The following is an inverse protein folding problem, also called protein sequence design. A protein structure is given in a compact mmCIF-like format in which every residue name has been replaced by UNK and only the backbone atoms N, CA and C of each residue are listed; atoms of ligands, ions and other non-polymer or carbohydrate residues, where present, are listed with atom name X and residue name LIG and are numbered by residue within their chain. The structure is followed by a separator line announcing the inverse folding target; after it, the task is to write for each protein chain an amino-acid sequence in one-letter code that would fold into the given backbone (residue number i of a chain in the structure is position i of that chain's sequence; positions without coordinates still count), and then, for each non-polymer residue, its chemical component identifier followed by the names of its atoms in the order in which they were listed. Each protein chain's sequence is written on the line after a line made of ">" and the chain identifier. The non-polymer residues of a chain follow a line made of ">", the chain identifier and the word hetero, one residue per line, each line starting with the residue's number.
data_IF_180571901924
#
_entry.id   IF_180571901924
#
_cell.length_a   1.000
_cell.length_b   1.000
_cell.length_c   1.000
_cell.angle_alpha   90.00
_cell.angle_beta   90.00
_cell.angle_gamma   90.00
#
_symmetry.space_group_name_H-M   'P 1'
#
loop_
_entity.id
_entity.type
_entity.pdbx_description
1 polymer ?
#
# COMPACT_ATOMS: atom_id res chain seq x y z
N UNK A 1 -15.54 -3.35 6.43
CA UNK A 1 -15.82 -4.02 4.44
C UNK A 1 -14.85 -5.04 3.94
N UNK A 2 -15.25 -5.96 3.57
CA UNK A 2 -14.27 -7.25 2.91
C UNK A 2 -13.39 -6.36 1.97
N UNK A 3 -12.09 -7.75 1.22
CA UNK A 3 -11.57 -7.43 -0.08
C UNK A 3 -12.12 -7.06 -1.08
N UNK A 4 -13.89 -7.92 -1.25
CA UNK A 4 -14.51 -8.12 -2.08
C UNK A 4 -15.21 -6.81 -2.37
N UNK A 5 -15.33 -6.63 -1.44
CA UNK A 5 -16.02 -4.78 -1.24
C UNK A 5 -15.44 -4.11 -1.62
N UNK A 6 -14.10 -4.02 -1.54
CA UNK A 6 -12.88 -3.26 -1.35
C UNK A 6 -12.92 -2.82 -3.28
N UNK A 7 -12.70 -4.05 -3.84
CA UNK A 7 -12.29 -4.10 -4.87
C UNK A 7 -13.55 -3.78 -6.06
N UNK A 8 -14.57 -3.82 -5.11
CA UNK A 8 -15.91 -3.55 -6.14
C UNK A 8 -16.01 -1.86 -6.48
N UNK A 9 -15.61 -1.24 -7.91
CA UNK A 9 -15.39 -0.26 -8.54
C UNK A 9 -16.95 0.23 -8.79
N UNK A 10 -18.29 -0.32 -8.71
CA UNK A 10 -19.26 -0.61 -9.56
C UNK A 10 -19.83 0.08 -8.01
N UNK A 11 -19.18 -0.41 -6.71
CA UNK A 11 -19.78 -0.08 -5.70
C UNK A 11 -19.55 1.78 -4.99
N UNK A 12 -18.38 1.73 -5.22
CA UNK A 12 -17.24 2.95 -5.26
C UNK A 12 -17.96 4.57 -4.99
N UNK A 13 -18.06 5.05 -4.59
CA UNK A 13 -19.21 6.19 -4.75
C UNK A 13 -17.86 7.40 -5.69
N UNK A 14 -18.39 8.28 -6.47
CA UNK A 14 -17.50 9.30 -7.14
C UNK A 14 -17.56 10.72 -6.85
N UNK A 15 -16.50 11.51 -6.64
CA UNK A 15 -16.69 12.97 -6.89
C UNK A 15 -17.27 13.52 -7.49
N UNK A 16 -17.65 14.90 -7.78
CA UNK A 16 -18.49 15.21 -8.71
C UNK A 16 -16.55 16.19 -9.61
N UNK A 17 -16.98 16.25 -10.98
CA UNK A 17 -15.63 16.91 -11.56
C UNK A 17 -15.41 18.23 -10.74
N UNK A 18 -14.07 19.15 -10.53
CA UNK A 18 -13.99 19.91 -10.40
C UNK A 18 -12.91 21.04 -11.96
N UNK A 19 -14.03 21.65 -12.81
CA UNK A 19 -13.50 21.92 -13.89
C UNK A 19 -12.71 23.51 -13.45
N UNK A 20 -12.00 23.37 -14.69
CA UNK A 20 -10.88 25.52 -14.66
C UNK A 20 -9.60 25.34 -13.32
N UNK A 21 -9.06 23.77 -13.08
CA UNK A 21 -7.94 23.64 -12.21
C UNK A 21 -6.75 24.60 -13.22
N UNK A 22 -6.21 25.11 -12.45
CA UNK A 22 -4.71 25.28 -13.09
C UNK A 22 -3.50 24.25 -12.83
N UNK A 23 -2.55 24.30 -14.28
CA UNK A 23 -1.33 23.25 -13.98
C UNK A 23 -0.81 23.44 -12.52
N UNK A 24 -0.68 24.89 -12.25
CA UNK A 24 -0.17 24.61 -10.71
C UNK A 24 -1.05 23.31 -9.36
N UNK A 25 -2.34 23.98 -10.17
CA UNK A 25 -3.43 23.26 -9.39
C UNK A 25 -3.30 21.77 -9.41
N UNK A 26 -3.01 21.37 -10.20
CA UNK A 26 -3.12 19.78 -10.87
C UNK A 26 -2.09 18.90 -10.29
N UNK A 27 -0.83 19.70 -9.88
CA UNK A 27 0.31 19.17 -9.64
C UNK A 27 0.19 18.10 -8.02
N UNK A 28 -0.61 18.57 -7.28
CA UNK A 28 -1.24 18.14 -6.44
C UNK A 28 -1.25 16.89 -6.23
N UNK A 29 -2.25 16.48 -7.32
CA UNK A 29 -2.61 15.03 -7.61
C UNK A 29 -1.86 14.17 -8.08
N UNK A 30 -0.80 15.42 -9.33
CA UNK A 30 0.51 14.42 -9.38
C UNK A 30 1.48 13.71 -8.33
N UNK A 31 1.68 14.64 -7.07
CA UNK A 31 2.46 14.78 -6.00
C UNK A 31 2.18 13.19 -5.45
N UNK A 32 0.72 13.14 -5.42
CA UNK A 32 -0.12 12.08 -4.78
C UNK A 32 0.39 10.78 -5.19
N UNK A 33 -0.19 11.06 -6.51
CA UNK A 33 0.56 9.06 -7.39
C UNK A 33 1.63 9.45 -7.76
N UNK A 34 2.73 10.14 -7.41
CA UNK A 34 4.02 9.65 -7.43
C UNK A 34 4.20 9.04 -6.26
N UNK A 35 3.83 9.50 -4.93
CA UNK A 35 4.09 8.68 -3.77
C UNK A 35 3.28 7.34 -3.79
N UNK A 36 2.26 7.30 -4.33
CA UNK A 36 1.47 5.86 -4.53
C UNK A 36 2.85 5.00 -5.27
N UNK A 37 3.01 5.65 -6.73
CA UNK A 37 3.97 4.79 -7.55
C UNK A 37 5.45 4.07 -6.64
N UNK A 38 5.59 5.18 -5.61
CA UNK A 38 7.09 4.80 -4.81
C UNK A 38 6.26 3.67 -4.19
N UNK A 39 5.51 3.66 -3.40
CA UNK A 39 4.95 2.26 -2.86
C UNK A 39 4.83 1.12 -3.48
N UNK A 40 4.22 1.30 -4.64
CA UNK A 40 3.87 0.26 -5.49
C UNK A 40 4.91 -0.41 -5.73
N UNK A 41 5.84 0.11 -6.44
CA UNK A 41 7.63 -0.04 -6.99
C UNK A 41 8.39 -0.96 -5.44
N UNK A 42 8.10 -0.22 -4.46
CA UNK A 42 8.54 -0.93 -2.86
C UNK A 42 7.60 -2.22 -2.79
N UNK A 43 6.23 -2.82 -3.11
CA UNK A 43 5.52 -3.54 -2.75
C UNK A 43 6.42 -4.61 -3.68
N UNK A 44 6.20 -4.13 -5.47
CA UNK A 44 7.11 -4.84 -6.37
C UNK A 44 7.87 -5.66 -5.99
N UNK A 45 9.00 -5.05 -5.35
CA UNK A 45 10.76 -5.48 -4.88
C UNK A 45 10.53 -6.64 -3.57
N UNK A 46 9.53 -6.03 -2.89
CA UNK A 46 8.91 -7.64 -1.78
C UNK A 46 8.68 -8.42 -2.15
N UNK A 47 7.60 -8.39 -3.82
CA UNK A 47 7.09 -10.11 -3.97
C UNK A 47 8.05 -10.51 -4.93
N UNK A 48 9.24 -9.56 -5.47
CA UNK A 48 10.40 -10.68 -6.52
C UNK A 48 11.28 -11.06 -5.29
N UNK A 49 11.82 -10.76 -4.18
CA UNK A 49 12.13 -10.76 -2.96
C UNK A 49 12.04 -12.01 -2.70
N UNK A 50 10.70 -12.51 -2.45
CA UNK A 50 9.49 -13.21 -1.80
C UNK A 50 9.55 -14.41 -2.83
N UNK A 51 9.75 -14.11 -4.33
CA UNK A 51 9.54 -15.13 -4.85
C UNK A 51 11.38 -16.15 -4.63
N UNK A 52 11.88 -15.13 -5.08
CA UNK A 52 13.31 -15.83 -5.36
C UNK A 52 13.66 -16.30 -3.86
N UNK A 53 13.30 -16.06 -2.63
CA UNK A 53 13.44 -17.01 -1.70
C UNK A 53 12.90 -18.39 -1.79
N UNK A 54 11.45 -18.22 -2.25
CA UNK A 54 10.74 -19.59 -2.60
C UNK A 54 11.27 -20.54 -3.52
N UNK A 55 11.80 -19.94 -4.67
CA UNK A 55 12.80 -20.54 -5.39
C UNK A 55 14.23 -20.97 -4.59
N UNK A 56 14.58 -20.30 -3.66
CA UNK A 56 15.61 -20.44 -3.31
C UNK A 56 15.51 -22.31 -2.40
N UNK A 57 14.40 -21.62 -1.24
CA UNK A 57 13.55 -22.99 -0.52
C UNK A 57 13.25 -24.24 -1.28
N UNK A 58 12.86 -24.44 -2.70
CA UNK A 58 12.31 -25.37 -3.28
C UNK A 58 14.03 -26.29 -4.00
N UNK A 59 14.94 -25.32 -3.78
CA UNK A 59 16.40 -26.06 -4.16
C UNK A 59 17.52 -24.86 -4.48
N UNK A 60 18.65 -24.86 -3.58
CA UNK A 60 19.62 -23.74 -3.98
C UNK A 60 20.76 -24.21 -5.36
N UNK A 61 19.74 -24.93 -6.21
CA UNK A 61 20.63 -24.94 -7.43
C UNK A 61 19.96 -24.12 -8.86
N UNK A 62 19.12 -23.98 -8.36
CA UNK A 62 18.20 -22.90 -9.06
C UNK A 62 18.11 -21.37 -8.71
N UNK A 63 18.63 -21.07 -7.44
CA UNK A 63 19.20 -19.82 -6.76
C UNK A 63 19.87 -19.02 -7.50
N UNK A 64 19.71 -17.98 -7.77
CA UNK A 64 20.66 -16.85 -8.56
C UNK A 64 21.88 -16.29 -7.44
N UNK A 65 22.63 -16.47 -8.36
CA UNK A 65 24.91 -16.34 -7.21
C UNK A 65 24.34 -15.27 -6.32
N UNK A 66 23.70 -13.83 -7.09
CA UNK A 66 23.64 -12.83 -5.65
C UNK A 66 23.06 -12.94 -4.85
N UNK A 67 21.99 -14.09 -4.25
CA UNK A 67 21.80 -14.39 -3.06
C UNK A 67 21.92 -15.81 -2.49
N UNK A 68 22.82 -16.40 -3.34
CA UNK A 68 23.65 -17.25 -2.42
C UNK A 68 25.08 -17.12 -1.84
N UNK A 69 25.02 -16.22 -1.36
CA UNK A 69 26.13 -15.79 -1.14
C UNK A 69 25.98 -15.83 0.95
N UNK A 70 24.84 -15.83 1.17
CA UNK A 70 24.10 -16.15 2.77
C UNK A 70 23.53 -17.26 2.86
N UNK A 71 23.49 -17.97 4.59
CA UNK A 71 22.58 -18.80 4.63
C UNK A 71 21.63 -19.05 4.61
N UNK A 72 20.46 -19.58 4.12
CA UNK A 72 18.72 -19.04 3.76
C UNK A 72 18.18 -18.37 4.81
N UNK A 73 18.24 -19.01 6.43
CA UNK A 73 18.29 -18.64 7.81
C UNK A 73 18.14 -16.84 7.67
N UNK A 74 19.65 -16.59 7.23
CA UNK A 74 20.18 -14.80 7.37
C UNK A 74 19.17 -13.81 5.94
N UNK A 75 19.05 -14.94 5.15
CA UNK A 75 17.93 -14.24 3.81
C UNK A 75 16.63 -14.31 4.35
N UNK A 76 16.06 -14.92 5.22
CA UNK A 76 14.14 -15.13 5.55
C UNK A 76 14.78 -13.98 6.75
N UNK A 77 15.52 -13.84 7.55
CA UNK A 77 15.49 -12.59 8.75
C UNK A 77 15.59 -11.66 7.95
N UNK A 78 16.45 -11.22 7.20
CA UNK A 78 16.64 -10.04 6.23
C UNK A 78 15.17 -9.60 5.44
N UNK A 79 15.25 -10.60 5.29
CA UNK A 79 13.66 -10.29 4.31
C UNK A 79 12.61 -9.76 5.40
N UNK A 80 12.20 -10.66 6.23
CA UNK A 80 11.04 -10.57 7.37
C UNK A 80 11.52 -8.48 7.68
N UNK A 81 12.75 -8.13 7.85
CA UNK A 81 12.81 -7.02 8.22
C UNK A 81 12.75 -6.03 7.36
N UNK A 82 12.87 -6.43 6.05
CA UNK A 82 12.55 -5.04 4.52
C UNK A 82 11.07 -5.21 4.66
N UNK A 83 10.42 -6.64 4.88
CA UNK A 83 8.79 -6.55 4.68
C UNK A 83 7.93 -5.58 5.88
N UNK A 84 8.37 -6.12 7.24
CA UNK A 84 8.15 -5.24 8.37
C UNK A 84 8.14 -3.14 8.26
N UNK A 85 9.76 -3.31 7.33
CA UNK A 85 9.89 -1.44 7.19
C UNK A 85 8.82 -0.80 6.32
N UNK A 86 8.58 -1.13 5.17
CA UNK A 86 7.53 -1.15 4.18
C UNK A 86 6.24 -1.31 4.42
N UNK A 87 6.04 -2.11 5.47
CA UNK A 87 4.66 -2.00 5.97
C UNK A 87 4.36 -0.67 7.17
N UNK A 88 5.96 -0.44 7.87
CA UNK A 88 5.51 1.23 8.43
C UNK A 88 5.60 2.11 7.43
N UNK A 89 6.07 2.21 6.53
CA UNK A 89 6.18 3.30 5.49
C UNK A 89 4.53 3.19 4.78
N UNK A 90 3.72 2.43 4.37
CA UNK A 90 2.57 2.19 3.71
C UNK A 90 1.58 2.94 5.09
N UNK A 91 1.71 2.40 6.26
CA UNK A 91 0.89 2.65 7.54
C UNK A 91 0.95 4.40 7.36
N UNK A 92 2.24 4.86 7.51
CA UNK A 92 2.55 6.53 7.91
C UNK A 92 1.86 7.37 6.53
N UNK A 93 2.10 7.31 5.56
CA UNK A 93 1.50 7.63 4.38
C UNK A 93 -0.02 7.61 4.42
N UNK A 94 -0.71 6.32 5.11
CA UNK A 94 -2.37 6.27 5.17
C UNK A 94 -2.70 7.42 6.39
N UNK A 95 -1.51 7.40 7.40
CA UNK A 95 -2.08 8.51 8.71
C UNK A 95 -1.67 9.80 8.30
N UNK A 96 -0.84 10.07 7.11
CA UNK A 96 -0.96 11.60 7.02
C UNK A 96 -2.19 12.13 6.31
N UNK A 97 -2.91 10.81 5.46
CA UNK A 97 -4.04 11.43 4.69
C UNK A 97 -4.91 11.49 5.85
N UNK A 98 -5.34 10.69 6.56
CA UNK A 98 -6.23 10.04 7.71
C UNK A 98 -6.64 11.14 9.09
N UNK A 99 -5.43 11.40 8.97
CA UNK A 99 -4.82 12.93 10.47
C UNK A 99 -4.69 14.40 9.85
N UNK A 100 -4.95 14.09 8.68
CA UNK A 100 -3.92 15.85 7.75
C UNK A 100 -4.91 15.47 6.57
N UNK A 101 -4.90 15.13 5.02
CA UNK A 101 -5.55 15.93 3.97
C UNK A 101 -6.70 15.34 4.22
N UNK A 102 -7.63 14.21 4.40
CA UNK A 102 -9.13 13.88 4.78
C UNK A 102 -9.76 15.29 5.62
N UNK A 103 -9.43 15.25 6.75
CA UNK A 103 -9.81 16.34 7.66
C UNK A 103 -10.00 17.81 7.05
N UNK A 104 -8.86 17.85 6.06
CA UNK A 104 -8.62 19.29 5.41
C UNK A 104 -9.43 19.41 3.76
N UNK A 105 -9.75 18.67 3.42
CA UNK A 105 -10.63 18.03 2.09
C UNK A 105 -12.29 18.30 2.62
N UNK A 106 -12.57 17.42 3.91
CA UNK A 106 -13.80 17.35 4.66
C UNK A 106 -14.49 18.53 4.94
N UNK A 107 -13.60 20.27 5.00
CA UNK A 107 -14.41 21.11 5.43
C UNK A 107 -15.27 21.97 4.61
N UNK A 108 -15.19 22.08 3.34
CA UNK A 108 -15.70 22.35 2.04
C UNK A 108 -16.12 20.95 1.58
N UNK A 109 -16.20 20.21 1.58
CA UNK A 109 -16.68 18.72 0.68
C UNK A 109 -18.30 19.22 0.24
N UNK A 110 -18.44 18.67 -1.03
CA UNK A 110 -19.62 18.34 -1.63
C UNK A 110 -19.99 17.10 -1.21
N UNK A 111 -21.14 17.16 -1.23
CA UNK A 111 -21.38 15.51 -0.81
C UNK A 111 -20.85 14.38 -1.55
N UNK A 112 -20.50 14.19 -2.64
CA UNK A 112 -20.27 13.28 -3.54
C UNK A 112 -18.44 13.00 -2.83
N UNK A 113 -17.75 14.11 -2.88
CA UNK A 113 -16.43 14.35 -1.73
C UNK A 113 -16.50 13.39 -1.01
N UNK A 114 -17.86 14.28 0.21
CA UNK A 114 -17.58 13.43 1.54
C UNK A 114 -17.65 11.95 1.09
N UNK A 115 -18.67 11.37 0.45
CA UNK A 115 -19.06 9.70 0.50
C UNK A 115 -17.92 8.99 -0.48
N UNK A 116 -16.50 9.75 -0.83
CA UNK A 116 -15.49 9.22 -1.51
C UNK A 116 -14.59 9.31 -0.17
N UNK A 117 -14.50 10.46 0.49
CA UNK A 117 -13.98 10.54 1.85
C UNK A 117 -14.59 9.28 2.89
N UNK A 118 -15.28 9.19 2.64
CA UNK A 118 -15.75 8.05 3.95
C UNK A 118 -15.67 6.66 3.70
N UNK A 119 -15.57 6.80 2.03
CA UNK A 119 -15.53 5.13 1.32
C UNK A 119 -13.56 5.10 1.95
N UNK A 120 -12.64 6.09 1.57
CA UNK A 120 -11.76 5.83 1.47
C UNK A 120 -10.75 5.86 3.15
N UNK A 121 -11.39 6.30 4.22
CA UNK A 121 -11.42 5.86 5.39
C UNK A 121 -11.55 4.37 5.62
N UNK A 122 -12.56 3.72 5.23
CA UNK A 122 -13.14 2.48 5.03
C UNK A 122 -12.25 1.56 4.10
N UNK A 123 -11.71 1.83 3.72
CA UNK A 123 -10.99 0.97 2.81
C UNK A 123 -9.21 1.18 3.70
N UNK A 124 -9.04 2.07 4.35
CA UNK A 124 -7.67 2.70 5.55
C UNK A 124 -7.87 1.04 6.33
N UNK A 125 -9.46 1.62 6.92
CA UNK A 125 -9.49 0.52 8.46
C UNK A 125 -9.14 -0.90 7.85
N UNK A 126 -9.57 -1.39 6.63
CA UNK A 126 -9.38 -2.41 6.10
C UNK A 126 -7.83 -3.10 5.90
N UNK A 127 -7.02 -1.84 5.14
CA UNK A 127 -5.96 -1.54 4.60
C UNK A 127 -5.12 -1.71 5.97
N UNK A 128 -5.25 -1.29 6.99
CA UNK A 128 -4.21 -0.92 8.02
C UNK A 128 -4.54 -2.28 8.68
N UNK A 129 -5.55 -3.00 9.12
CA UNK A 129 -5.64 -4.54 9.64
C UNK A 129 -4.62 -5.28 8.51
N UNK A 130 -4.58 -5.66 7.09
CA UNK A 130 -3.56 -6.14 6.92
C UNK A 130 -2.54 -6.07 6.47
N UNK A 131 -2.15 -4.54 6.89
CA UNK A 131 -0.37 -4.00 7.18
C UNK A 131 0.00 -4.36 8.52
N UNK A 132 -0.74 -4.75 9.32
CA UNK A 132 -0.51 -5.13 10.62
C UNK A 132 -0.54 -6.47 10.86
N UNK A 133 -1.21 -7.49 10.32
CA UNK A 133 -1.04 -8.85 9.74
C UNK A 133 0.49 -9.29 9.09
N UNK A 134 0.34 -8.72 7.59
CA UNK A 134 1.71 -8.78 7.38
C UNK A 134 2.75 -8.11 7.90
N UNK A 135 3.00 -7.20 9.02
CA UNK A 135 4.12 -6.72 9.74
C UNK A 135 3.94 -7.64 10.61
N UNK A 136 3.06 -8.30 11.33
CA UNK A 136 3.48 -9.05 12.42
C UNK A 136 3.86 -10.70 12.24
N UNK A 137 3.49 -11.01 11.14
CA UNK A 137 4.65 -12.06 10.33
C UNK A 137 5.66 -12.05 9.67
N UNK A 138 5.99 -10.99 9.64
CA UNK A 138 7.43 -10.39 8.84
C UNK A 138 8.25 -10.18 10.26
N UNK A 139 7.54 -9.85 11.43
CA UNK A 139 8.97 -9.43 12.61
C UNK A 139 8.57 -10.98 13.50
N UNK A 140 7.76 -11.79 12.77
CA UNK A 140 8.05 -13.38 13.08
C UNK A 140 9.10 -14.03 12.57
N UNK A 141 8.99 -14.05 11.13
CA UNK A 141 9.87 -14.40 10.32
C UNK A 141 11.25 -14.03 10.59
N UNK A 142 11.69 -12.53 11.25
CA UNK A 142 13.16 -11.82 11.54
C UNK A 142 13.40 -12.54 12.79
N UNK A 143 12.70 -13.00 14.15
CA UNK A 143 12.87 -13.35 14.97
C UNK A 143 13.17 -14.41 15.21
N UNK A 144 12.29 -15.98 14.61
CA UNK A 144 13.10 -16.95 14.17
C UNK A 144 12.50 -17.40 12.82
N UNK A 145 13.64 -17.87 12.21
CA UNK A 145 13.27 -17.49 10.51
C UNK A 145 13.40 -18.92 9.94
N UNK A 146 12.07 -19.50 9.19
CA UNK A 146 11.95 -20.63 8.73
C UNK A 146 10.70 -21.10 7.66
N UNK A 147 10.72 -21.86 7.19
CA UNK A 147 9.73 -22.22 6.15
C UNK A 147 7.93 -21.37 6.28
N UNK A 148 7.38 -22.55 7.43
CA UNK A 148 6.03 -21.59 7.97
C UNK A 148 6.12 -20.44 8.45
N UNK A 149 7.26 -19.97 8.62
CA UNK A 149 6.61 -18.39 9.00
C UNK A 149 7.03 -17.59 8.10
N UNK A 150 7.70 -18.15 6.60
CA UNK A 150 8.09 -17.14 5.24
C UNK A 150 6.51 -17.93 4.72
N UNK A 151 6.13 -18.90 4.84
CA UNK A 151 4.57 -19.00 3.81
C UNK A 151 3.49 -17.97 5.09
N UNK A 152 3.08 -17.96 6.27
CA UNK A 152 2.79 -16.69 6.51
C UNK A 152 2.67 -15.54 5.84
N UNK A 153 4.05 -15.26 5.99
CA UNK A 153 4.37 -13.66 4.86
C UNK A 153 3.43 -13.89 4.00
N UNK A 154 4.24 -14.45 3.41
CA UNK A 154 3.60 -15.23 1.49
C UNK A 154 1.59 -15.06 1.88
N UNK A 155 1.19 -15.82 2.81
CA UNK A 155 -0.50 -15.54 2.57
C UNK A 155 -0.73 -14.23 2.97
N UNK A 156 -0.12 -13.32 3.64
CA UNK A 156 -0.47 -12.17 4.29
C UNK A 156 -0.35 -11.15 3.05
N UNK A 157 0.73 -11.62 2.59
CA UNK A 157 1.47 -9.94 1.69
C UNK A 157 0.23 -10.21 0.21
N UNK A 158 -0.38 -11.49 -0.23
CA UNK A 158 -1.04 -11.15 -1.59
C UNK A 158 -2.55 -10.11 -1.46
N UNK A 159 -3.22 -10.42 -0.70
CA UNK A 159 -4.76 -9.25 -0.27
C UNK A 159 -3.48 -7.94 0.03
N UNK A 160 -2.64 -7.92 0.93
CA UNK A 160 -2.38 -6.30 1.09
C UNK A 160 -2.02 -5.64 -0.38
N UNK A 161 -1.30 -6.11 -1.16
CA UNK A 161 -0.65 -6.12 -2.30
C UNK A 161 -2.11 -5.50 -3.42
N UNK A 162 -2.60 -6.55 -3.65
CA UNK A 162 -3.96 -6.01 -4.22
C UNK A 162 -5.09 -4.96 -3.67
N UNK A 163 -5.11 -4.87 -2.33
CA UNK A 163 -6.05 -3.60 -1.94
C UNK A 163 -5.35 -2.53 -2.00
N UNK A 164 -3.83 -2.43 -2.12
CA UNK A 164 -2.87 -1.45 -2.16
C UNK A 164 -3.04 -0.90 -3.59
N UNK A 165 -2.81 -1.63 -4.89
CA UNK A 165 -3.05 -1.61 -5.75
C UNK A 165 -4.81 -0.81 -6.58
N UNK A 166 -5.48 -1.70 -5.48
CA UNK A 166 -7.09 -1.10 -5.92
C UNK A 166 -7.61 0.68 -5.67
N UNK A 167 -6.64 0.86 -4.33
CA UNK A 167 -7.22 1.70 -3.57
C UNK A 167 -6.03 2.85 -4.07
N UNK A 168 -5.32 3.12 -4.07
CA UNK A 168 -4.06 3.86 -4.80
C UNK A 168 -4.80 4.23 -6.08
N UNK A 169 -5.15 3.44 -7.15
CA UNK A 169 -5.71 3.98 -8.71
C UNK A 169 -7.49 4.84 -8.08
N UNK A 170 -7.58 4.34 -7.27
CA UNK A 170 -9.40 4.91 -7.03
C UNK A 170 -9.10 6.14 -6.03
N UNK A 171 -8.75 6.23 -4.97
CA UNK A 171 -7.96 7.67 -4.48
C UNK A 171 -7.53 8.76 -5.29
N UNK A 172 -6.43 8.29 -6.11
CA UNK A 172 -5.78 9.38 -7.19
C UNK A 172 -6.69 9.62 -8.14
N UNK A 173 -7.86 9.03 -8.44
CA UNK A 173 -9.40 8.97 -9.58
C UNK A 173 -9.94 10.20 -9.21
N UNK A 174 -10.36 10.45 -7.34
CA UNK A 174 -11.21 10.78 -6.86
C UNK A 174 -10.96 11.95 -6.04
N UNK A 175 -9.51 11.68 -5.39
CA UNK A 175 -9.65 13.15 -5.16
C UNK A 175 -8.09 13.78 -5.51
N UNK A 176 -7.58 13.78 -6.04
CA UNK A 176 -6.03 14.45 -6.61
C UNK A 176 -6.31 15.71 -6.73
N UNK A 177 -7.68 16.35 -8.22
CA UNK A 177 -8.49 17.60 -8.08
C UNK A 177 -8.36 18.03 -6.96
N UNK A 178 -9.19 17.30 -6.03
CA UNK A 178 -9.46 18.13 -4.65
C UNK A 178 -8.35 18.44 -4.02
N UNK A 179 -7.51 18.02 -3.98
CA UNK A 179 -6.33 18.40 -3.06
C UNK A 179 -5.40 19.75 -3.78
N UNK A 180 -5.69 19.85 -5.29
CA UNK A 180 -5.29 20.94 -5.86
C UNK A 180 -5.94 22.35 -5.44
N UNK A 181 -7.52 22.22 -5.93
CA UNK A 181 -8.53 22.76 -5.64
C UNK A 181 -8.47 23.75 -3.93
N UNK A 182 -7.91 22.60 -2.86
CA UNK A 182 -7.90 23.25 -2.00
C UNK A 182 -6.42 23.83 -1.57
N UNK A 183 -5.26 23.78 -2.05
CA UNK A 183 -4.25 24.33 -2.06
C UNK A 183 -3.25 23.17 -1.17
N UNK A 184 -3.44 22.05 -0.99
CA UNK A 184 -2.90 20.93 -0.50
C UNK A 184 -1.57 20.64 -0.91
N UNK A 185 -0.53 20.19 -0.33
CA UNK A 185 0.63 19.62 -1.54
C UNK A 185 1.26 20.86 -2.45
N UNK A 186 0.92 21.78 -2.52
CA UNK A 186 1.20 22.76 -3.25
C UNK A 186 2.29 24.18 -2.60
#
# INVERSE_FOLDING_TARGET
>A
MTPEELDDDTARPKAPPIPGLTPQQQASGQYLAAIHRMHLGNLDSVGRLMQAIREGLAGPASLAPALAELPMTQNLARFGTICGQECAMLQGHHDIEEYSLFPALQRNASPGLAAVIDRLIAEHDLIHHQIHELANAAEALARDPGQSAFDAVEATYAPLERSIRSHFGYEESQIGDALGAAGLFG
#
